data_IF_679484033390
#
_entry.id   IF_679484033390
#
_cell.length_a   1.000
_cell.length_b   1.000
_cell.length_c   1.000
_cell.angle_alpha   90.00
_cell.angle_beta   90.00
_cell.angle_gamma   90.00
#
_symmetry.space_group_name_H-M   'P 1'
#
loop_
_entity.id
_entity.type
_entity.pdbx_description
1 polymer ?
#
# COMPACT_ATOMS: atom_id res chain seq x y z
N UNK A 1 1.74 -5.35 4.01
CA UNK A 1 2.89 -4.41 4.33
C UNK A 1 2.72 -2.99 4.71
N UNK A 2 2.69 -2.67 5.93
CA UNK A 2 2.70 -1.11 6.75
C UNK A 2 0.91 -1.23 7.24
N UNK A 3 0.37 -2.23 7.97
CA UNK A 3 -0.68 -2.63 8.04
C UNK A 3 -1.50 -1.55 8.94
N UNK A 4 -0.29 -0.63 9.65
CA UNK A 4 -1.50 0.75 10.37
C UNK A 4 -2.19 0.17 11.72
N UNK A 5 -3.26 0.97 11.34
CA UNK A 5 -4.70 0.05 12.20
C UNK A 5 -5.12 -0.94 11.55
N UNK A 6 -4.99 -1.27 11.03
CA UNK A 6 -5.66 -2.95 10.46
C UNK A 6 -6.85 -2.53 9.42
N UNK A 7 -7.13 -1.59 9.11
CA UNK A 7 -8.52 -0.94 7.89
C UNK A 7 -8.04 -2.05 6.90
N UNK A 8 -7.07 -2.28 6.31
CA UNK A 8 -6.84 -3.23 4.91
C UNK A 8 -6.89 -4.62 4.75
N UNK A 9 -6.29 -4.58 6.27
CA UNK A 9 -5.92 -6.17 6.95
C UNK A 9 -7.46 -6.76 6.87
N UNK A 10 -8.22 -5.94 7.68
CA UNK A 10 -9.58 -6.07 8.02
C UNK A 10 -10.63 -6.37 6.69
N UNK A 11 -10.15 -5.37 5.61
CA UNK A 11 -11.07 -5.33 4.80
C UNK A 11 -10.91 -7.09 3.65
N UNK A 12 -9.39 -7.30 3.81
CA UNK A 12 -8.84 -8.31 3.04
C UNK A 12 -9.71 -9.85 3.60
N UNK A 13 -9.52 -9.97 5.06
CA UNK A 13 -10.26 -10.59 5.39
C UNK A 13 -11.43 -11.24 5.74
N UNK A 14 -12.80 -10.04 5.46
CA UNK A 14 -14.05 -10.45 5.18
C UNK A 14 -14.03 -10.94 3.96
N UNK A 15 -13.47 -10.59 2.92
CA UNK A 15 -13.20 -11.33 1.39
C UNK A 15 -12.70 -12.62 1.47
N UNK A 16 -11.71 -13.00 1.99
CA UNK A 16 -11.62 -14.20 1.79
C UNK A 16 -12.55 -15.35 2.19
N UNK A 17 -12.82 -16.31 1.88
CA UNK A 17 -13.27 -17.20 1.58
C UNK A 17 -12.49 -18.83 1.19
N UNK A 18 -11.21 -19.27 1.78
CA UNK A 18 -10.87 -19.90 1.48
C UNK A 18 -9.97 -20.59 3.01
N UNK A 19 -10.57 -21.69 3.32
CA UNK A 19 -9.75 -22.39 4.82
C UNK A 19 -8.37 -22.27 4.65
N UNK A 20 -7.28 -22.67 3.77
CA UNK A 20 -6.21 -22.59 3.72
C UNK A 20 -5.32 -21.39 3.72
N UNK A 21 -5.76 -20.08 3.98
CA UNK A 21 -5.43 -18.96 4.03
C UNK A 21 -4.84 -18.11 5.09
N UNK A 22 -4.15 -17.75 5.45
CA UNK A 22 -3.58 -16.97 6.30
C UNK A 22 -3.24 -14.92 5.65
N UNK A 23 -3.50 -14.25 6.71
CA UNK A 23 -2.64 -13.03 6.77
C UNK A 23 -1.80 -12.77 7.69
N UNK A 24 -0.63 -11.91 7.26
CA UNK A 24 0.41 -11.84 7.71
C UNK A 24 0.31 -10.05 7.59
N UNK A 25 0.17 -8.96 8.70
CA UNK A 25 0.01 -8.02 8.62
C UNK A 25 0.83 -7.26 9.64
N UNK A 26 2.13 -6.55 8.83
CA UNK A 26 3.35 -6.24 9.31
C UNK A 26 2.89 -4.56 9.58
N UNK A 27 3.79 -3.86 10.30
CA UNK A 27 3.86 -2.54 10.70
C UNK A 27 5.01 -2.02 11.41
N UNK A 28 6.08 -1.31 11.42
CA UNK A 28 7.28 -0.67 12.31
C UNK A 28 6.93 -0.12 13.81
N UNK A 29 5.55 0.49 13.51
CA UNK A 29 5.20 1.28 14.99
C UNK A 29 4.34 0.14 15.97
N UNK A 30 5.19 0.02 17.00
CA UNK A 30 4.61 -0.53 18.06
C UNK A 30 2.95 0.24 18.38
N UNK A 31 2.94 1.05 18.82
CA UNK A 31 1.43 1.63 18.76
C UNK A 31 0.36 1.06 18.29
N UNK A 32 0.90 1.39 16.39
CA UNK A 32 -0.08 0.82 15.45
C UNK A 32 -0.58 -0.91 15.61
N UNK A 33 1.03 -1.58 15.70
CA UNK A 33 1.12 -3.10 16.19
C UNK A 33 -0.39 -3.49 17.37
N UNK A 34 0.06 -2.56 18.15
CA UNK A 34 -1.14 -3.11 19.47
C UNK A 34 -2.51 -2.83 18.94
N UNK A 35 -2.86 -1.48 18.38
CA UNK A 35 -3.90 -1.15 18.10
C UNK A 35 -4.69 -2.05 16.93
N UNK A 36 -3.90 -2.58 15.85
CA UNK A 36 -4.14 -3.48 14.74
C UNK A 36 -4.68 -4.87 15.07
N UNK A 37 -3.47 -5.13 16.38
CA UNK A 37 -4.63 -6.71 17.18
C UNK A 37 -5.54 -6.50 17.89
N UNK A 38 -5.82 -5.23 18.86
CA UNK A 38 -6.84 -5.15 19.24
C UNK A 38 -8.29 -5.01 18.44
N UNK A 39 -8.25 -4.37 17.32
CA UNK A 39 -9.06 -4.35 16.07
C UNK A 39 -9.16 -5.92 15.21
N UNK A 40 -7.97 -6.38 15.33
CA UNK A 40 -8.62 -7.63 14.93
C UNK A 40 -8.73 -8.63 15.48
N UNK A 41 -8.72 -8.95 16.62
CA UNK A 41 -9.58 -9.54 17.75
C UNK A 41 -11.10 -9.08 18.15
N UNK A 42 -11.15 -7.98 17.97
CA UNK A 42 -12.41 -7.69 18.25
C UNK A 42 -13.72 -8.11 16.69
N UNK A 43 -12.70 -8.23 15.91
CA UNK A 43 -13.65 -8.95 14.39
C UNK A 43 -13.48 -10.09 14.44
N UNK A 44 -14.64 -11.12 14.65
CA UNK A 44 -14.40 -12.79 13.99
C UNK A 44 -14.76 -12.48 12.97
N UNK A 45 -13.62 -13.83 12.43
CA UNK A 45 -13.50 -14.23 11.02
C UNK A 45 -12.86 -15.78 11.02
N UNK A 46 -13.15 -16.11 9.85
CA UNK A 46 -12.44 -17.55 10.29
C UNK A 46 -11.20 -17.29 10.04
N UNK A 47 -10.37 -16.61 8.86
CA UNK A 47 -9.29 -16.44 8.50
C UNK A 47 -8.34 -15.93 9.61
N UNK A 48 -7.54 -16.40 9.76
CA UNK A 48 -6.65 -16.11 10.65
C UNK A 48 -5.32 -14.95 10.29
N UNK A 49 -5.17 -13.95 11.52
CA UNK A 49 -4.08 -12.78 11.11
C UNK A 49 -2.84 -12.88 11.98
N UNK A 50 -1.92 -12.85 11.48
CA UNK A 50 -0.52 -13.07 12.28
C UNK A 50 -0.43 -11.07 12.23
N UNK A 51 -0.42 -10.40 12.95
CA UNK A 51 0.26 -9.26 13.17
C UNK A 51 1.15 -9.03 13.66
N UNK A 52 2.62 -8.69 13.04
CA UNK A 52 4.34 -8.37 13.59
C UNK A 52 4.67 -7.40 13.53
N UNK A 53 5.34 -6.96 14.56
CA UNK A 53 5.77 -5.78 14.58
C UNK A 53 7.27 -6.16 14.14
N UNK A 54 7.63 -5.39 12.86
CA UNK A 54 8.92 -5.18 12.24
C UNK A 54 8.96 -4.31 10.54
N UNK A 55 10.11 -4.13 10.27
CA UNK A 55 10.95 -3.45 8.98
C UNK A 55 10.09 -4.07 8.38
N UNK A 56 9.69 -3.55 6.83
CA UNK A 56 9.05 -4.45 5.70
C UNK A 56 9.90 -4.81 5.33
N UNK A 57 11.25 -4.01 5.23
CA UNK A 57 12.55 -4.32 4.68
C UNK A 57 13.28 -5.71 4.80
N UNK A 58 13.41 -6.06 6.65
CA UNK A 58 14.09 -7.08 6.99
C UNK A 58 13.17 -8.05 6.73
N UNK A 59 11.47 -7.85 7.02
CA UNK A 59 10.41 -9.35 7.05
C UNK A 59 11.04 -10.23 5.50
N UNK A 60 11.16 -11.25 5.64
CA UNK A 60 10.85 -12.48 4.81
C UNK A 60 9.82 -12.17 4.10
N UNK A 61 9.36 -12.61 2.70
CA UNK A 61 8.37 -12.56 1.85
C UNK A 61 8.18 -14.10 1.01
N UNK A 62 7.21 -15.02 1.35
CA UNK A 62 7.47 -16.17 1.10
C UNK A 62 6.13 -16.66 1.07
N UNK A 63 5.35 -17.65 -0.06
CA UNK A 63 4.53 -18.07 -0.28
C UNK A 63 3.14 -17.36 -0.37
N UNK A 64 3.20 -16.18 -0.68
CA UNK A 64 2.45 -15.17 -0.94
C UNK A 64 1.52 -15.30 -1.77
N UNK A 65 0.24 -15.14 -1.62
CA UNK A 65 -0.72 -15.28 -3.56
C UNK A 65 -1.05 -13.37 -2.96
N UNK A 66 -1.07 -13.01 -2.54
CA UNK A 66 -1.27 -11.45 -2.67
C UNK A 66 -0.34 -10.82 -1.59
N UNK A 67 0.38 -9.80 -2.11
CA UNK A 67 0.79 -8.48 -1.38
C UNK A 67 -0.01 -7.06 -1.50
N UNK A 68 -0.02 -6.61 -0.26
CA UNK A 68 -0.53 -5.45 -0.60
C UNK A 68 0.53 -4.51 0.13
N UNK A 69 0.23 -2.97 -0.76
CA UNK A 69 1.52 -1.91 -0.09
C UNK A 69 0.21 -1.14 -0.08
N UNK A 70 -0.11 -0.13 1.06
CA UNK A 70 -1.72 0.33 0.93
C UNK A 70 -1.09 2.03 1.77
N UNK A 71 -0.48 2.93 0.74
CA UNK A 71 0.06 4.42 1.39
C UNK A 71 1.19 4.11 2.38
N UNK A 72 2.25 3.23 1.92
CA UNK A 72 3.21 2.47 2.30
C UNK A 72 5.18 2.78 1.80
N UNK A 73 4.82 2.34 0.50
CA UNK A 73 6.26 2.76 -0.16
C UNK A 73 6.73 4.17 -0.03
N UNK A 74 5.78 4.98 -0.47
CA UNK A 74 6.11 6.38 -0.26
C UNK A 74 6.77 7.34 1.37
N UNK A 75 7.01 6.37 2.14
CA UNK A 75 7.79 6.57 3.19
C UNK A 75 9.37 5.37 3.29
N UNK A 76 8.97 5.33 2.12
CA UNK A 76 10.64 4.66 2.17
C UNK A 76 11.59 5.37 0.98
N UNK A 77 13.18 5.78 1.62
CA UNK A 77 13.85 6.19 0.43
C UNK A 77 13.73 5.56 -1.06
N UNK A 78 13.64 6.39 -2.14
CA UNK A 78 13.11 6.17 -3.39
C UNK A 78 14.51 5.00 -3.76
N UNK A 79 15.51 5.15 -3.01
CA UNK A 79 17.15 4.46 -3.60
C UNK A 79 16.39 2.71 -2.79
N UNK A 80 15.74 2.35 -1.80
CA UNK A 80 15.35 1.68 -1.34
C UNK A 80 13.78 0.87 -1.79
N UNK A 81 13.13 1.54 -2.21
CA UNK A 81 11.86 1.42 -2.76
C UNK A 81 12.31 -0.28 -3.77
N UNK A 82 13.17 -0.10 -4.88
CA UNK A 82 13.42 -0.92 -5.85
C UNK A 82 13.64 -2.51 -4.99
N UNK A 83 14.94 -2.39 -4.07
CA UNK A 83 15.11 -3.89 -3.42
C UNK A 83 13.55 -4.42 -2.86
N UNK A 84 12.71 -3.81 -2.27
CA UNK A 84 11.51 -4.11 -1.98
C UNK A 84 10.48 -4.22 -2.46
N UNK A 85 10.23 -4.14 -3.79
CA UNK A 85 9.68 -4.60 -4.89
C UNK A 85 10.30 -6.14 -5.62
N UNK A 86 11.86 -5.90 -5.52
CA UNK A 86 12.13 -6.98 -5.81
C UNK A 86 11.81 -8.04 -5.26
N UNK A 87 12.09 -8.03 -3.84
CA UNK A 87 11.62 -8.82 -2.71
C UNK A 87 10.32 -9.57 -2.82
N UNK A 88 9.26 -8.64 -3.19
CA UNK A 88 7.91 -8.65 -3.35
C UNK A 88 7.41 -9.49 -4.44
N UNK A 89 8.15 -9.47 -5.50
CA UNK A 89 8.24 -10.46 -6.65
C UNK A 89 8.74 -11.66 -6.69
N UNK A 90 9.84 -11.98 -5.73
CA UNK A 90 10.52 -13.32 -5.60
C UNK A 90 9.46 -14.12 -4.48
N UNK A 91 8.62 -13.18 -3.50
CA UNK A 91 8.24 -14.11 -2.71
C UNK A 91 6.57 -14.42 -2.90
N UNK A 92 6.32 -13.86 -3.91
CA UNK A 92 4.73 -13.80 -4.59
C UNK A 92 4.53 -15.34 -5.44
N UNK A 93 3.54 -16.05 -5.15
CA UNK A 93 3.50 -17.42 -6.01
C UNK A 93 3.15 -17.00 -7.72
N UNK A 94 3.43 -17.76 -8.44
CA UNK A 94 3.33 -17.88 -9.69
C UNK A 94 1.45 -17.29 -9.91
N UNK A 95 0.51 -16.62 -10.63
CA UNK A 95 -0.22 -16.24 -10.60
C UNK A 95 -0.84 -15.04 -9.48
N UNK A 96 0.50 -14.91 -8.81
CA UNK A 96 0.30 -13.56 -7.58
C UNK A 96 0.06 -12.30 -7.98
N UNK A 97 -0.31 -11.70 -6.95
CA UNK A 97 -0.80 -10.01 -7.02
C UNK A 97 -0.20 -9.40 -6.04
N UNK A 98 0.49 -8.28 -6.48
CA UNK A 98 0.70 -6.98 -6.06
C UNK A 98 -0.13 -5.86 -5.73
N UNK A 99 -0.50 -5.59 -4.82
CA UNK A 99 -1.80 -4.19 -5.09
C UNK A 99 -0.82 -2.95 -4.33
N UNK A 100 -0.71 -1.93 -4.90
CA UNK A 100 0.74 -0.79 -4.87
C UNK A 100 -0.51 -0.07 -5.03
N UNK A 101 -0.89 1.01 -3.74
CA UNK A 101 -1.94 2.57 -4.04
C UNK A 101 -1.00 3.53 -2.88
N UNK A 102 -0.76 4.67 -3.62
CA UNK A 102 0.09 5.75 -3.63
C UNK A 102 -0.85 7.11 -3.78
N UNK A 103 0.53 8.03 -3.21
CA UNK A 103 0.11 9.19 -3.85
C UNK A 103 0.99 9.71 -4.93
N UNK A 104 0.50 9.88 -5.90
CA UNK A 104 1.43 10.37 -6.65
C UNK A 104 1.28 11.87 -7.24
N UNK A 105 2.46 12.19 -7.64
CA UNK A 105 3.34 13.42 -8.23
C UNK A 105 3.27 13.40 -9.96
N UNK A 106 3.31 14.19 -10.54
CA UNK A 106 2.48 14.55 -12.02
C UNK A 106 3.78 15.27 -12.35
N UNK A 107 4.25 15.13 -13.91
CA UNK A 107 5.03 16.22 -15.05
C UNK A 107 4.64 17.07 -14.61
N UNK A 108 3.19 16.89 -15.27
CA UNK A 108 2.13 18.43 -15.25
C UNK A 108 2.05 19.22 -14.00
N UNK A 109 2.57 19.99 -13.37
CA UNK A 109 2.71 21.46 -12.20
C UNK A 109 1.01 21.73 -12.15
N UNK A 110 0.55 22.08 -13.55
CA UNK A 110 -0.93 22.74 -13.46
C UNK A 110 -1.82 21.25 -13.09
N UNK A 111 -1.94 20.00 -13.82
CA UNK A 111 -2.47 19.26 -13.33
C UNK A 111 -2.59 19.30 -11.71
N UNK A 112 -1.01 18.77 -12.09
CA UNK A 112 -0.59 18.50 -10.45
C UNK A 112 -1.25 19.35 -9.37
N UNK A 113 -1.07 20.96 -9.63
CA UNK A 113 -1.76 21.84 -8.72
C UNK A 113 -3.64 21.59 -8.45
N UNK A 114 -3.54 21.41 -9.98
CA UNK A 114 -5.39 21.21 -9.79
C UNK A 114 -5.72 20.07 -9.02
N UNK A 115 -5.70 18.73 -8.98
CA UNK A 115 -5.82 17.75 -7.97
C UNK A 115 -5.49 17.68 -6.91
N UNK A 116 -4.11 18.66 -6.74
CA UNK A 116 -3.97 19.22 -5.39
C UNK A 116 -5.32 20.20 -4.36
N UNK A 117 -5.63 20.86 -5.28
CA UNK A 117 -6.67 21.66 -5.06
C UNK A 117 -7.88 21.23 -5.14
N UNK A 118 -8.03 20.29 -5.61
CA UNK A 118 -9.79 19.25 -6.10
C UNK A 118 -9.53 18.68 -4.89
N UNK A 119 -8.14 18.06 -4.16
CA UNK A 119 -8.27 16.63 -3.31
C UNK A 119 -8.74 17.90 -1.87
N UNK A 120 -8.09 19.00 -2.06
CA UNK A 120 -8.40 19.45 -0.62
C UNK A 120 -10.19 20.19 -0.21
N UNK A 121 -10.40 20.55 -1.55
CA UNK A 121 -11.89 20.76 -1.45
C UNK A 121 -12.78 20.12 -1.72
N UNK A 122 -12.28 18.28 -1.80
CA UNK A 122 -12.95 17.12 -1.13
C UNK A 122 -12.95 16.75 0.02
N UNK A 123 -11.86 17.41 0.89
CA UNK A 123 -11.78 17.52 2.08
C UNK A 123 -12.61 17.92 2.85
N UNK A 124 -12.85 19.68 2.26
CA UNK A 124 -13.33 20.28 3.11
C UNK A 124 -15.07 20.02 3.13
N UNK A 125 -15.74 19.86 1.94
CA UNK A 125 -17.20 18.72 1.80
C UNK A 125 -17.38 17.50 2.65
N UNK A 126 -16.28 16.96 3.39
CA UNK A 126 -16.09 16.14 3.73
C UNK A 126 -16.04 16.37 5.30
N UNK A 127 -16.35 17.58 5.50
CA UNK A 127 -16.01 18.11 6.44
C UNK A 127 -14.84 18.54 7.36
N UNK A 128 -13.71 18.27 6.95
CA UNK A 128 -12.85 18.46 7.52
C UNK A 128 -12.33 20.02 7.62
N UNK A 129 -11.67 20.65 8.80
CA UNK A 129 -11.22 22.04 8.87
C UNK A 129 -9.67 22.29 8.51
N UNK A 130 -9.91 23.29 7.96
CA UNK A 130 -8.91 24.03 7.75
C UNK A 130 -7.13 23.52 8.14
N UNK A 131 -7.06 23.77 9.81
CA UNK A 131 -6.27 23.30 10.55
C UNK A 131 -5.86 21.62 10.51
N UNK A 132 -6.86 20.95 10.48
CA UNK A 132 -6.58 19.74 10.33
C UNK A 132 -6.09 18.85 9.02
N UNK A 133 -6.62 20.08 7.79
CA UNK A 133 -5.53 20.25 6.61
C UNK A 133 -4.40 20.13 6.37
N UNK A 134 -4.32 21.46 7.15
CA UNK A 134 -2.84 21.92 7.09
C UNK A 134 -2.06 21.31 8.14
N UNK A 135 -2.14 20.82 9.20
CA UNK A 135 -1.81 19.63 10.35
C UNK A 135 -1.18 18.55 9.60
N UNK A 136 -2.30 17.97 9.28
CA UNK A 136 -1.69 16.65 8.36
C UNK A 136 -0.96 16.76 7.12
N UNK A 137 -1.08 18.02 6.53
CA UNK A 137 0.17 18.44 5.73
C UNK A 137 1.70 18.31 5.87
N UNK A 138 1.63 19.40 7.00
CA UNK A 138 3.13 19.64 7.66
C UNK A 138 3.30 18.43 8.48
N UNK A 139 3.02 17.45 8.89
CA UNK A 139 3.19 16.03 9.41
C UNK A 139 4.09 15.43 8.30
N UNK A 140 3.66 15.20 7.25
CA UNK A 140 3.80 14.39 6.30
C UNK A 140 4.96 14.90 4.87
N UNK A 141 4.87 16.42 4.73
CA UNK A 141 5.87 16.85 3.70
C UNK A 141 7.24 16.81 3.97
N UNK A 142 7.36 16.24 4.73
CA UNK A 142 8.79 16.12 5.19
C UNK A 142 9.73 14.55 5.05
N UNK A 143 8.60 13.60 5.16
CA UNK A 143 8.01 12.36 5.50
C UNK A 143 7.54 11.50 3.86
N UNK A 144 6.97 12.26 3.48
CA UNK A 144 6.46 11.49 2.29
C UNK A 144 6.75 11.84 1.07
N UNK A 145 7.58 11.03 0.08
CA UNK A 145 8.28 11.16 -0.92
C UNK A 145 7.53 10.63 -2.09
N UNK A 146 7.27 11.55 -2.85
CA UNK A 146 5.61 10.79 -3.77
C UNK A 146 6.42 10.41 -5.40
N UNK A 147 6.23 9.43 -6.29
CA UNK A 147 6.33 8.99 -7.46
C UNK A 147 5.48 9.17 -8.42
N UNK A 148 6.12 9.53 -9.79
CA UNK A 148 5.31 9.01 -10.57
C UNK A 148 4.33 8.21 -10.75
N UNK A 149 3.42 7.68 -11.84
CA UNK A 149 2.77 6.71 -12.38
C UNK A 149 3.21 5.46 -13.35
N UNK A 150 4.51 6.23 -13.90
CA UNK A 150 4.94 6.38 -14.97
C UNK A 150 6.41 5.41 -13.81
N UNK A 151 6.81 6.19 -12.85
CA UNK A 151 8.30 5.88 -12.34
C UNK A 151 7.92 4.14 -11.37
N UNK A 152 6.29 4.29 -10.64
CA UNK A 152 5.83 2.94 -10.32
C UNK A 152 5.65 2.05 -11.04
N UNK A 153 5.27 1.80 -12.52
CA UNK A 153 5.35 0.98 -13.20
C UNK A 153 6.80 0.61 -13.97
N UNK A 154 7.63 1.46 -14.06
CA UNK A 154 8.98 1.18 -14.68
C UNK A 154 9.39 0.21 -13.77
N UNK A 155 9.54 0.65 -12.47
CA UNK A 155 10.05 0.23 -10.85
C UNK A 155 9.32 -1.58 -11.12
N UNK A 156 8.02 -1.56 -10.81
CA UNK A 156 7.18 -2.88 -11.58
C UNK A 156 8.18 -4.21 -12.23
N UNK A 157 7.94 -3.03 -13.81
CA UNK A 157 8.31 -4.25 -14.41
C UNK A 157 9.77 -4.50 -14.22
N UNK A 158 10.52 -3.28 -13.92
CA UNK A 158 12.13 -4.31 -13.36
C UNK A 158 12.25 -4.88 -12.29
N UNK A 159 11.15 -5.34 -11.53
CA UNK A 159 11.15 -6.39 -10.20
C UNK A 159 10.66 -7.66 -10.84
N UNK A 160 10.00 -7.63 -12.31
CA UNK A 160 9.85 -8.67 -13.16
C UNK A 160 8.33 -8.80 -13.16
N UNK A 161 7.50 -7.43 -12.78
CA UNK A 161 6.09 -7.55 -13.22
C UNK A 161 5.90 -7.46 -14.62
N UNK A 162 5.48 -8.08 -15.49
CA UNK A 162 5.72 -7.79 -16.78
C UNK A 162 4.10 -7.42 -16.99
N UNK A 163 2.62 -7.30 -16.32
CA UNK A 163 1.59 -7.09 -16.18
C UNK A 163 1.27 -6.67 -14.95
N UNK A 164 0.74 -4.23 -15.08
CA UNK A 164 0.86 -3.66 -14.15
C UNK A 164 0.20 -2.58 -14.44
N UNK A 165 -1.21 -2.16 -13.78
CA UNK A 165 -1.99 -1.27 -14.39
C UNK A 165 -2.46 -0.62 -13.27
N UNK A 166 -3.03 0.76 -13.58
CA UNK A 166 -3.35 1.73 -12.84
C UNK A 166 -5.00 1.28 -12.71
N UNK A 167 -5.38 0.67 -11.97
CA UNK A 167 -6.79 0.24 -12.15
C UNK A 167 -7.87 1.26 -11.23
N UNK A 168 -7.49 2.05 -10.17
CA UNK A 168 -8.41 2.95 -9.35
C UNK A 168 -7.33 3.96 -9.59
N UNK A 169 -7.83 5.47 -9.51
CA UNK A 169 -7.41 6.85 -9.49
C UNK A 169 -8.58 7.75 -8.58
N UNK A 170 -8.36 8.34 -7.40
CA UNK A 170 -8.54 9.19 -7.00
C UNK A 170 -8.01 10.86 -6.63
N UNK A 171 -8.17 11.80 -7.08
CA UNK A 171 -7.09 13.34 -7.69
C UNK A 171 -6.03 12.43 -7.71
N UNK A 172 -4.88 12.88 -6.88
CA UNK A 172 -3.68 12.66 -6.49
C UNK A 172 -3.58 11.06 -6.15
N UNK A 173 -4.27 10.62 -5.75
CA UNK A 173 -3.97 9.08 -4.86
C UNK A 173 -4.98 8.32 -5.86
N UNK A 174 -4.07 7.09 -6.10
CA UNK A 174 -4.41 5.83 -6.91
C UNK A 174 -3.79 4.26 -6.48
N UNK A 175 -4.12 3.40 -7.18
CA UNK A 175 -3.53 2.19 -6.80
C UNK A 175 -2.88 1.55 -8.41
N UNK A 176 -2.30 0.90 -8.24
CA UNK A 176 -1.66 -0.46 -9.01
C UNK A 176 -2.02 -1.41 -9.00
N UNK A 177 -2.34 -2.52 -9.69
CA UNK A 177 -2.27 -4.17 -9.46
C UNK A 177 -1.12 -4.60 -10.47
N UNK A 178 -0.46 -5.18 -9.81
CA UNK A 178 0.63 -5.64 -10.85
C UNK A 178 0.89 -7.55 -10.45
N UNK A 179 1.15 -8.28 -11.70
CA UNK A 179 0.51 -9.51 -11.59
C UNK A 179 1.89 -10.44 -12.23
N UNK A 180 2.54 -11.27 -11.32
CA UNK A 180 3.60 -12.18 -11.39
C UNK A 180 2.83 -13.31 -12.32
N UNK A 181 3.68 -13.66 -13.39
CA UNK A 181 3.49 -14.68 -14.57
C UNK A 181 3.09 -15.57 -13.97
N UNK A 182 2.31 -16.71 -14.34
CA UNK A 182 2.27 -18.18 -14.12
C UNK A 182 3.31 -19.28 -14.13
N UNK A 183 3.48 -20.05 -13.79
CA UNK A 183 4.67 -21.14 -14.31
C UNK A 183 4.26 -21.38 -15.78
N UNK A 184 5.32 -21.87 -16.79
CA UNK A 184 4.93 -21.95 -17.87
C UNK A 184 4.28 -23.30 -17.65
N UNK A 185 3.63 -23.97 -18.24
CA UNK A 185 2.85 -25.30 -18.47
C UNK A 185 3.59 -26.30 -19.20
#
# INVERSE_FOLDING_TARGET
>A
LGCSLGAATLSVRRNIHHDNCKIIAIDNSPAMIERCSRHIDAYKAPTPVDVIEGDIRDIAIENASMVVLNFTLQFLEPSERQALLDKIYQGLNPGGALVLSEKFSFEDAKVGELLFNMHHDFKRANGYSELEISQKRSMLENVMLTDSVETHKARLHKAGFEHSELWFQCFNFGSLVALKAEDAA
#
